data_IF_946223780992
#
_entry.id   IF_946223780992
#
_cell.length_a   1.000
_cell.length_b   1.000
_cell.length_c   1.000
_cell.angle_alpha   90.00
_cell.angle_beta   90.00
_cell.angle_gamma   90.00
#
_symmetry.space_group_name_H-M   'P 1'
#
loop_
_entity.id
_entity.type
_entity.pdbx_description
1 polymer ?
#
# COMPACT_ATOMS: atom_id res chain seq x y z
N UNK A 1 -26.58 -24.01 -17.40
CA UNK A 1 -25.85 -24.94 -16.84
C UNK A 1 -24.36 -25.25 -16.97
N UNK A 2 -24.04 -25.64 -17.94
CA UNK A 2 -22.72 -26.53 -18.67
C UNK A 2 -21.67 -25.50 -19.13
N UNK A 3 -21.65 -24.07 -19.08
CA UNK A 3 -20.45 -22.73 -19.16
C UNK A 3 -19.92 -22.59 -17.64
N UNK A 4 -19.85 -23.62 -16.90
CA UNK A 4 -18.95 -23.88 -15.71
C UNK A 4 -17.45 -24.41 -15.93
N UNK A 5 -16.61 -24.14 -15.51
CA UNK A 5 -15.68 -25.01 -14.98
C UNK A 5 -14.06 -25.14 -15.89
N UNK A 6 -14.67 -24.42 -17.30
CA UNK A 6 -13.75 -24.45 -18.18
C UNK A 6 -12.74 -22.75 -18.23
N UNK A 7 -13.43 -22.26 -17.42
CA UNK A 7 -12.44 -20.93 -17.37
C UNK A 7 -11.71 -21.00 -15.74
N UNK A 8 -12.16 -21.48 -14.67
CA UNK A 8 -10.95 -21.85 -13.55
C UNK A 8 -10.97 -23.03 -13.47
N UNK A 9 -9.39 -23.71 -14.09
CA UNK A 9 -9.12 -24.57 -13.37
C UNK A 9 -7.99 -24.11 -12.19
N UNK A 10 -7.38 -22.99 -12.13
CA UNK A 10 -6.53 -23.30 -10.58
C UNK A 10 -6.42 -22.05 -9.96
N UNK A 11 -7.59 -20.86 -9.84
CA UNK A 11 -7.59 -19.97 -8.80
C UNK A 11 -8.48 -19.58 -7.65
N UNK A 12 -8.94 -19.88 -6.69
CA UNK A 12 -10.10 -19.11 -6.08
C UNK A 12 -10.14 -17.01 -6.11
N UNK A 13 -10.95 -16.98 -6.55
CA UNK A 13 -11.23 -15.45 -6.80
C UNK A 13 -11.22 -14.96 -5.44
N UNK A 14 -12.22 -15.71 -4.63
CA UNK A 14 -12.79 -15.14 -3.13
C UNK A 14 -11.42 -14.54 -2.54
N UNK A 15 -10.42 -15.20 -2.53
CA UNK A 15 -8.94 -15.03 -1.36
C UNK A 15 -8.38 -13.64 -2.21
N UNK A 16 -8.04 -13.26 -3.28
CA UNK A 16 -8.19 -12.43 -3.97
C UNK A 16 -8.65 -10.80 -3.40
N UNK A 17 -10.26 -11.19 -3.32
CA UNK A 17 -10.85 -10.16 -3.45
C UNK A 17 -10.89 -9.67 -1.80
N UNK A 18 -11.07 -10.48 -0.80
CA UNK A 18 -10.57 -10.37 0.43
C UNK A 18 -9.44 -9.77 0.81
N UNK A 19 -8.12 -9.98 0.22
CA UNK A 19 -7.32 -9.42 0.58
C UNK A 19 -6.78 -7.87 -0.01
N UNK A 20 -7.79 -7.84 -1.04
CA UNK A 20 -8.23 -6.60 -1.83
C UNK A 20 -8.49 -5.03 -1.14
N UNK A 21 -9.79 -6.43 -0.35
CA UNK A 21 -10.68 -5.12 0.47
C UNK A 21 -9.97 -4.81 2.10
N UNK A 22 -9.03 -5.87 2.13
CA UNK A 22 -8.43 -5.29 3.53
C UNK A 22 -7.15 -4.10 3.30
N UNK A 23 -6.57 -4.72 1.96
CA UNK A 23 -5.63 -3.74 1.47
C UNK A 23 -6.04 -2.26 1.42
N UNK A 24 -6.93 -2.53 0.65
CA UNK A 24 -7.94 -1.17 0.09
C UNK A 24 -8.05 -0.02 1.48
N UNK A 25 -8.78 -0.88 2.38
CA UNK A 25 -9.08 0.00 4.00
C UNK A 25 -7.60 0.03 4.72
N UNK A 26 -6.54 -0.86 4.80
CA UNK A 26 -5.06 -0.65 5.35
C UNK A 26 -4.57 0.90 4.71
N UNK A 27 -4.60 0.73 3.62
CA UNK A 27 -4.46 1.83 3.00
C UNK A 27 -4.75 3.53 2.95
N UNK A 28 -6.58 3.62 3.11
CA UNK A 28 -7.03 4.24 3.33
C UNK A 28 -6.68 4.97 5.03
N UNK A 29 -6.75 3.91 5.66
CA UNK A 29 -6.36 3.99 7.09
C UNK A 29 -4.97 4.91 6.98
N UNK A 30 -3.86 3.69 6.79
CA UNK A 30 -1.89 4.54 6.45
C UNK A 30 -2.03 5.94 5.57
N UNK A 31 -3.08 6.11 4.85
CA UNK A 31 -3.33 7.78 4.45
C UNK A 31 -3.47 8.47 5.23
N UNK A 32 -4.85 8.36 5.92
CA UNK A 32 -5.26 9.29 7.03
C UNK A 32 -4.13 9.79 7.93
N UNK A 33 -3.85 8.48 8.49
CA UNK A 33 -2.10 8.79 9.74
C UNK A 33 -1.43 9.54 8.44
N UNK A 34 -1.22 9.38 7.54
CA UNK A 34 0.01 10.19 6.85
C UNK A 34 -0.17 11.66 7.05
N UNK A 35 -1.00 11.97 6.39
CA UNK A 35 -1.86 13.00 6.37
C UNK A 35 -2.13 13.77 7.93
N UNK A 36 -2.60 12.95 8.60
CA UNK A 36 -1.96 13.70 10.14
C UNK A 36 -0.86 13.90 10.74
N UNK A 37 -0.05 12.98 10.13
CA UNK A 37 1.66 13.20 10.40
C UNK A 37 1.53 12.52 11.95
N UNK A 38 0.55 11.58 12.64
CA UNK A 38 0.62 10.68 13.58
C UNK A 38 1.86 9.70 13.41
N UNK A 39 2.98 9.26 13.88
CA UNK A 39 4.08 8.81 13.97
C UNK A 39 4.31 8.33 12.34
N UNK A 40 5.36 9.21 11.54
CA UNK A 40 4.45 9.38 10.40
C UNK A 40 5.87 8.34 9.59
N UNK A 41 7.02 7.70 10.58
CA UNK A 41 7.85 7.42 9.76
C UNK A 41 7.34 5.43 10.01
N UNK A 42 6.30 5.38 10.99
CA UNK A 42 6.06 4.18 11.00
C UNK A 42 4.92 3.74 9.97
N UNK A 43 4.14 4.77 9.76
CA UNK A 43 2.83 4.60 8.37
C UNK A 43 3.82 4.61 7.22
N UNK A 44 4.45 5.38 6.96
CA UNK A 44 5.03 5.57 5.88
C UNK A 44 5.79 4.05 5.04
N UNK A 45 7.04 3.60 6.09
CA UNK A 45 7.45 2.55 5.94
C UNK A 45 5.88 1.50 6.02
N UNK A 46 5.09 0.87 6.53
CA UNK A 46 4.03 0.03 6.31
C UNK A 46 3.34 0.04 4.84
N UNK A 47 2.74 1.76 4.97
CA UNK A 47 2.39 2.06 3.30
C UNK A 47 2.99 1.85 2.02
N UNK A 48 4.54 1.82 2.35
CA UNK A 48 5.66 1.66 1.47
C UNK A 48 5.63 -0.10 1.11
N UNK A 49 5.59 -0.50 1.99
CA UNK A 49 5.69 -2.37 1.89
C UNK A 49 4.45 -3.08 1.51
N UNK A 50 3.34 -2.54 1.48
CA UNK A 50 1.80 -2.49 1.33
C UNK A 50 1.74 -2.09 -0.11
N UNK A 51 2.21 -0.85 -0.78
CA UNK A 51 2.58 -0.45 -1.84
C UNK A 51 3.14 -1.46 -3.07
N UNK A 52 4.19 -1.95 -2.12
CA UNK A 52 5.27 -2.72 -2.99
C UNK A 52 4.55 -4.16 -3.31
N UNK A 53 3.99 -5.39 -2.20
CA UNK A 53 3.09 -5.91 -2.03
C UNK A 53 2.04 -5.88 -3.19
N UNK A 54 1.38 -4.76 -3.04
CA UNK A 54 0.20 -4.46 -4.66
C UNK A 54 0.82 -4.51 -5.98
N UNK A 55 2.14 -3.54 -5.98
CA UNK A 55 2.86 -3.76 -7.32
C UNK A 55 3.62 -4.79 -7.57
N UNK A 56 3.76 -5.73 -6.95
CA UNK A 56 4.14 -7.32 -7.07
C UNK A 56 3.15 -7.96 -7.44
N UNK A 57 2.22 -7.78 -6.65
CA UNK A 57 0.75 -8.28 -7.37
C UNK A 57 -0.10 -8.12 -8.42
N UNK A 58 -0.01 -6.96 -8.61
CA UNK A 58 -0.15 -6.35 -9.62
C UNK A 58 0.41 -6.82 -11.34
N UNK A 59 2.29 -7.34 -11.01
CA UNK A 59 3.00 -7.35 -11.91
C UNK A 59 2.62 -8.87 -11.86
N UNK A 60 2.20 -9.75 -11.49
CA UNK A 60 2.48 -11.29 -11.48
C UNK A 60 0.31 -11.31 -12.16
N UNK A 61 -0.43 -10.41 -11.71
CA UNK A 61 -1.25 -10.75 -12.22
C UNK A 61 -1.69 -10.28 -13.74
N UNK A 62 -0.80 -9.06 -14.24
CA UNK A 62 -1.62 -8.29 -15.42
C UNK A 62 -0.52 -7.90 -15.99
N UNK A 63 1.01 -8.49 -15.50
CA UNK A 63 2.21 -8.31 -16.27
C UNK A 63 2.89 -6.98 -16.33
N UNK A 64 3.90 -7.28 -15.96
CA UNK A 64 5.09 -5.98 -15.75
C UNK A 64 4.53 -4.24 -16.31
N UNK A 65 3.58 -3.98 -17.36
CA UNK A 65 3.52 -3.28 -18.18
C UNK A 65 2.21 -2.27 -17.11
N UNK A 66 1.44 -3.19 -16.53
CA UNK A 66 0.36 -2.71 -15.70
C UNK A 66 1.18 -1.92 -14.62
N UNK A 67 1.95 -2.70 -13.61
CA UNK A 67 2.32 -2.28 -12.17
C UNK A 67 3.42 -0.45 -12.55
N UNK A 68 3.63 -0.93 -13.82
CA UNK A 68 4.78 0.34 -14.12
C UNK A 68 3.96 1.38 -14.84
N UNK A 69 2.54 1.04 -15.41
CA UNK A 69 1.62 2.38 -15.82
C UNK A 69 1.39 3.30 -14.78
N UNK A 70 0.69 2.06 -13.69
CA UNK A 70 0.42 2.92 -12.29
C UNK A 70 1.46 3.50 -11.34
N UNK A 71 2.88 3.74 -12.04
CA UNK A 71 4.10 4.02 -11.05
C UNK A 71 3.72 3.63 -10.11
N UNK A 72 3.18 2.45 -9.49
CA UNK A 72 3.22 2.09 -8.14
C UNK A 72 4.48 1.82 -7.30
N UNK A 73 5.59 1.41 -8.20
CA UNK A 73 7.07 1.31 -7.48
C UNK A 73 7.16 2.52 -6.93
N UNK A 74 6.81 3.42 -7.66
CA UNK A 74 7.47 4.74 -7.68
C UNK A 74 6.77 5.33 -6.51
N UNK A 75 5.67 5.28 -6.20
CA UNK A 75 4.50 5.49 -5.01
C UNK A 75 5.73 4.74 -3.67
N UNK A 76 5.74 3.58 -3.57
CA UNK A 76 6.13 2.83 -2.53
C UNK A 76 7.63 3.20 -2.28
N UNK A 77 8.45 3.67 -3.09
CA UNK A 77 9.50 3.82 -2.68
C UNK A 77 9.69 5.40 -2.17
N UNK A 78 8.47 6.37 -2.80
CA UNK A 78 8.52 7.62 -2.28
C UNK A 78 8.01 7.51 -0.35
N UNK A 79 6.90 6.86 -0.48
CA UNK A 79 6.73 6.01 1.08
C UNK A 79 7.84 5.64 1.89
N UNK A 80 8.53 4.61 1.24
CA UNK A 80 10.00 4.19 2.22
C UNK A 80 10.84 5.18 1.99
N UNK A 81 10.97 6.23 1.02
CA UNK A 81 12.09 7.58 1.30
C UNK A 81 11.49 8.26 2.67
N UNK A 82 9.75 8.73 2.27
CA UNK A 82 8.99 9.52 3.27
C UNK A 82 9.27 8.79 5.20
N UNK A 83 9.53 7.64 4.96
CA UNK A 83 9.63 6.99 5.98
C UNK A 83 11.01 6.29 6.60
N UNK A 84 12.18 6.88 6.07
CA UNK A 84 13.79 6.93 6.04
C UNK A 84 14.02 8.22 6.63
N UNK A 85 13.14 9.47 5.83
CA UNK A 85 13.81 10.54 6.37
C UNK A 85 13.46 11.39 7.98
N UNK A 86 15.02 11.49 8.36
CA UNK A 86 14.85 11.91 9.96
C UNK A 86 14.47 13.40 10.53
N UNK A 87 13.94 14.25 9.32
CA UNK A 87 13.95 15.65 9.31
C UNK A 87 12.66 15.67 9.44
N UNK A 88 12.05 15.70 10.76
CA UNK A 88 10.48 15.95 11.13
C UNK A 88 9.68 17.52 11.66
N UNK A 89 10.08 18.03 10.26
CA UNK A 89 9.35 19.10 9.56
C UNK A 89 7.83 19.20 9.78
N UNK A 90 7.33 17.85 9.34
CA UNK A 90 6.44 18.12 9.16
C UNK A 90 5.16 17.24 10.17
N UNK A 91 5.55 16.49 11.24
CA UNK A 91 4.99 15.99 12.27
C UNK A 91 4.43 16.02 13.32
N UNK A 92 2.67 16.19 13.29
CA UNK A 92 2.28 16.69 14.40
C UNK A 92 2.74 15.62 15.82
N UNK A 93 3.48 14.66 15.86
CA UNK A 93 4.23 13.79 16.96
C UNK A 93 5.34 14.86 17.87
N UNK A 94 6.16 15.40 16.88
CA UNK A 94 6.76 16.65 17.03
C UNK A 94 6.69 17.78 18.39
N UNK A 95 5.24 18.37 17.77
CA UNK A 95 4.82 19.52 18.51
C UNK A 95 4.14 19.08 20.01
N UNK A 96 3.15 17.77 19.40
CA UNK A 96 3.29 16.89 20.66
C UNK A 96 4.19 17.04 21.67
N UNK A 97 5.05 16.22 20.94
CA UNK A 97 6.62 15.98 22.25
C UNK A 97 6.83 17.04 22.98
N UNK A 98 7.62 17.98 21.91
CA UNK A 98 8.39 19.41 22.22
C UNK A 98 7.21 20.58 23.48
N UNK A 99 6.08 19.64 23.92
CA UNK A 99 5.20 20.42 25.17
C UNK A 99 5.75 20.26 26.33
N UNK A 100 6.11 19.57 26.33
CA UNK A 100 7.07 19.04 27.72
C UNK A 100 8.43 19.76 28.05
#
# INVERSE_FOLDING_TARGET
>A
MDYTRIINPWLPDSTVETVGVLATGAEILFAFCLIIGYRTELFAKLSGLLLLIFGLSMTFSTGIKGAFDYSVFSASAGAFALGLMKNKFLEIDNLIKGGR
#
